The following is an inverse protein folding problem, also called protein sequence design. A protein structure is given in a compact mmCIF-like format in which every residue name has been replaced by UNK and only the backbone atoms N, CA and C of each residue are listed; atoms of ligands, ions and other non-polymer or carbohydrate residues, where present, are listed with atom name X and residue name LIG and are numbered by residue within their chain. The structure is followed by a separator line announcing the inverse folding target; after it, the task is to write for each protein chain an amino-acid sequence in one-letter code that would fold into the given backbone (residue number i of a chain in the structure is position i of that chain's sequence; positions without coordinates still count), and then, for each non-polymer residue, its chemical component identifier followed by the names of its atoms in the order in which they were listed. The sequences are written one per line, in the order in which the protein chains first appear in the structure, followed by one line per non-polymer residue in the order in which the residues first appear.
data_IF_254055561914
#
_entry.id   IF_254055561914
#
_cell.length_a   1.000
_cell.length_b   1.000
_cell.length_c   1.000
_cell.angle_alpha   90.00
_cell.angle_beta   90.00
_cell.angle_gamma   90.00
#
_symmetry.space_group_name_H-M   'P 1'
#
loop_
_entity.id
_entity.type
_entity.pdbx_description
1 polymer ?
#
# COMPACT_ATOMS: atom_id res chain seq x y z
N UNK A 1 -13.27 36.18 4.39
CA UNK A 1 -13.41 35.62 6.01
C UNK A 1 -12.80 34.44 5.95
N UNK A 2 -11.59 34.89 6.75
CA UNK A 2 -10.90 33.39 7.31
C UNK A 2 -11.95 31.89 8.03
N UNK A 3 -11.64 31.45 7.68
CA UNK A 3 -12.32 30.12 8.96
C UNK A 3 -11.64 30.24 10.11
N UNK A 4 -12.67 30.50 10.94
CA UNK A 4 -12.09 30.05 12.61
C UNK A 4 -11.73 28.93 12.59
N UNK A 5 -10.72 28.92 12.84
CA UNK A 5 -9.83 27.66 12.82
C UNK A 5 -10.74 26.85 14.15
N UNK A 6 -10.90 25.51 13.54
CA UNK A 6 -11.56 24.45 14.59
C UNK A 6 -10.75 23.24 15.18
N UNK A 7 -10.72 22.93 16.23
CA UNK A 7 -9.96 21.77 17.25
C UNK A 7 -11.38 20.66 16.74
N UNK A 8 -10.58 19.51 16.00
CA UNK A 8 -11.64 18.42 15.75
C UNK A 8 -11.19 17.51 16.97
N UNK A 9 -11.83 16.87 17.97
CA UNK A 9 -11.89 15.57 18.49
C UNK A 9 -12.27 14.15 17.72
N UNK A 10 -11.06 13.10 17.55
CA UNK A 10 -12.01 12.28 17.09
C UNK A 10 -12.05 11.14 17.62
N UNK A 11 -12.84 10.14 17.43
CA UNK A 11 -13.43 9.11 17.71
C UNK A 11 -12.43 7.90 16.94
N UNK A 12 -12.10 6.55 17.84
CA UNK A 12 -11.47 5.13 17.41
C UNK A 12 -11.77 5.19 15.84
N UNK A 13 -13.50 5.08 16.01
CA UNK A 13 -14.14 4.09 15.03
C UNK A 13 -14.02 5.13 13.57
N UNK A 14 -13.59 6.00 13.48
CA UNK A 14 -13.16 7.28 12.07
C UNK A 14 -11.98 6.82 12.08
N UNK A 15 -10.90 6.33 13.17
CA UNK A 15 -9.34 5.88 12.55
C UNK A 15 -9.96 4.48 12.10
N UNK A 16 -10.00 3.42 12.68
CA UNK A 16 -10.21 2.26 12.25
C UNK A 16 -10.84 2.02 11.16
N UNK A 17 -11.91 2.75 10.44
CA UNK A 17 -12.18 2.68 9.31
C UNK A 17 -11.39 3.58 8.19
N UNK A 18 -11.15 4.59 8.34
CA UNK A 18 -10.69 5.62 7.73
C UNK A 18 -8.87 5.71 8.22
N UNK A 19 -7.46 5.39 8.27
CA UNK A 19 -6.67 5.77 8.43
C UNK A 19 -6.31 7.11 8.33
N UNK A 20 -6.60 7.59 7.09
CA UNK A 20 -6.43 9.01 6.45
C UNK A 20 -6.84 9.90 6.98
N UNK A 21 -7.68 10.06 7.99
CA UNK A 21 -8.69 10.81 8.50
C UNK A 21 -8.37 11.85 9.56
N UNK A 22 -7.02 11.91 9.66
CA UNK A 22 -6.33 12.40 11.07
C UNK A 22 -5.95 14.05 9.93
N UNK A 23 -5.82 13.32 8.27
CA UNK A 23 -5.05 14.59 7.38
C UNK A 23 -6.75 15.38 6.83
N UNK A 24 -7.46 15.02 7.25
CA UNK A 24 -8.90 15.47 5.86
C UNK A 24 -9.56 16.78 6.49
N UNK A 25 -8.81 17.60 7.60
CA UNK A 25 -9.05 18.60 8.58
C UNK A 25 -8.78 20.13 7.84
N UNK A 26 -7.87 19.90 6.89
CA UNK A 26 -7.71 21.02 6.07
C UNK A 26 -6.72 22.00 6.98
N UNK A 27 -7.40 23.14 6.85
CA UNK A 27 -6.44 24.24 8.46
C UNK A 27 -6.68 24.19 9.54
N UNK A 28 -7.25 23.06 9.89
CA UNK A 28 -8.09 22.86 11.35
C UNK A 28 -7.14 21.93 12.37
N UNK A 29 -7.23 21.87 13.47
CA UNK A 29 -6.44 20.87 14.12
C UNK A 29 -7.10 19.79 14.47
N UNK A 30 -6.27 18.78 14.91
CA UNK A 30 -6.71 17.56 15.55
C UNK A 30 -6.41 17.08 16.72
N UNK A 31 -7.25 16.67 17.19
CA UNK A 31 -6.93 16.31 18.82
C UNK A 31 -7.63 14.61 19.11
N UNK A 32 -6.01 13.93 19.33
CA UNK A 32 -6.88 12.12 19.58
C UNK A 32 -6.72 12.31 21.49
N UNK A 33 -7.72 11.53 21.74
CA UNK A 33 -8.21 11.15 23.27
C UNK A 33 -7.34 10.39 23.37
N UNK A 34 -6.55 9.97 24.75
CA UNK A 34 -5.85 8.85 24.86
C UNK A 34 -6.60 7.74 24.97
N UNK A 35 -7.54 7.53 25.32
CA UNK A 35 -8.48 6.31 25.32
C UNK A 35 -8.23 6.16 23.69
N UNK A 36 -8.55 6.55 22.48
CA UNK A 36 -8.28 6.33 21.44
C UNK A 36 -6.99 5.59 21.00
N UNK A 37 -6.25 6.13 21.51
CA UNK A 37 -4.78 5.77 21.41
C UNK A 37 -4.27 3.96 21.71
N UNK A 38 -5.21 3.94 22.92
CA UNK A 38 -5.62 2.32 23.82
C UNK A 38 -6.65 1.78 22.67
N UNK A 39 -7.37 2.28 22.16
CA UNK A 39 -8.49 0.82 21.46
C UNK A 39 -7.39 0.81 20.66
N UNK A 40 -6.60 1.86 19.52
CA UNK A 40 -6.07 1.53 18.35
C UNK A 40 -4.77 0.24 19.03
N UNK A 41 -4.47 0.54 20.10
CA UNK A 41 -3.57 -0.56 20.69
C UNK A 41 -3.72 -2.01 20.85
N UNK A 42 -4.79 -2.05 21.56
CA UNK A 42 -5.77 -2.98 21.31
C UNK A 42 -6.25 -3.77 20.01
N UNK A 43 -7.14 -2.75 18.98
CA UNK A 43 -6.88 -3.48 17.67
C UNK A 43 -5.80 -3.68 16.63
N UNK A 44 -4.69 -3.51 16.99
CA UNK A 44 -3.81 -3.53 16.16
C UNK A 44 -3.27 -5.21 15.62
N UNK A 45 -3.77 -6.25 16.60
CA UNK A 45 -3.68 -7.49 16.31
C UNK A 45 -4.79 -8.39 15.49
N UNK A 46 -3.89 -9.14 14.53
CA UNK A 46 -4.73 -9.74 13.66
C UNK A 46 -4.89 -9.18 12.06
N UNK A 47 -5.65 -10.23 11.36
CA UNK A 47 -5.49 -10.07 9.86
C UNK A 47 -6.70 -9.17 8.99
N UNK A 48 -7.51 -8.45 10.09
CA UNK A 48 -8.45 -8.01 9.72
C UNK A 48 -8.36 -6.63 8.98
N UNK A 49 -9.31 -5.68 7.65
CA UNK A 49 -9.01 -4.80 7.52
C UNK A 49 -8.84 -3.55 8.67
N UNK A 50 -9.89 -3.89 9.78
CA UNK A 50 -9.56 -2.61 11.12
C UNK A 50 -8.31 -3.15 11.61
N UNK A 51 -7.51 -4.09 11.35
CA UNK A 51 -6.20 -3.95 12.25
C UNK A 51 -4.95 -3.53 11.22
N UNK A 52 -5.63 -3.58 10.35
CA UNK A 52 -4.71 -3.44 9.33
C UNK A 52 -4.59 -1.58 9.20
N UNK A 53 -6.08 -1.10 9.30
CA UNK A 53 -6.18 0.26 9.41
C UNK A 53 -5.22 0.74 10.27
N UNK A 54 -5.45 0.34 11.61
CA UNK A 54 -5.07 0.55 13.06
C UNK A 54 -3.83 0.69 12.96
N UNK A 55 -2.79 -0.54 11.93
CA UNK A 55 -1.49 -0.76 11.90
C UNK A 55 -0.86 0.58 11.36
N UNK A 56 -1.92 1.35 9.84
CA UNK A 56 -1.33 2.17 9.18
C UNK A 56 -1.65 3.71 9.87
N UNK A 57 -2.51 3.90 10.65
CA UNK A 57 -2.62 5.13 11.64
C UNK A 57 -1.35 5.10 12.55
N UNK A 58 -1.06 3.87 12.91
CA UNK A 58 0.27 3.82 13.75
C UNK A 58 1.08 4.77 13.15
N UNK A 59 1.76 3.98 11.99
CA UNK A 59 2.75 4.36 11.08
C UNK A 59 2.93 6.07 10.89
N UNK A 60 1.81 6.73 10.48
CA UNK A 60 1.36 7.65 10.48
C UNK A 60 2.11 8.68 10.82
N UNK A 61 1.83 8.25 12.82
CA UNK A 61 2.02 8.77 13.92
C UNK A 61 3.16 8.82 14.24
N UNK A 62 3.96 7.86 13.79
CA UNK A 62 4.44 7.14 14.41
C UNK A 62 5.95 8.34 13.01
N UNK A 63 5.67 8.52 12.10
CA UNK A 63 6.33 9.25 11.17
C UNK A 63 6.49 10.26 11.54
N UNK A 64 5.41 11.15 11.90
CA UNK A 64 4.99 12.53 12.31
C UNK A 64 6.35 12.68 13.89
N UNK A 65 6.01 11.74 14.65
CA UNK A 65 7.37 11.71 15.62
C UNK A 65 7.95 11.65 15.58
N UNK A 66 8.80 11.05 14.33
CA UNK A 66 10.47 11.24 13.96
C UNK A 66 10.78 12.14 13.42
N UNK A 67 9.91 13.09 12.92
CA UNK A 67 10.09 14.75 11.86
C UNK A 67 10.19 15.91 13.41
N UNK A 68 9.41 15.25 14.10
CA UNK A 68 9.60 16.29 15.25
C UNK A 68 10.38 16.19 16.77
N UNK A 69 10.68 16.72 17.71
CA UNK A 69 11.54 16.84 18.81
C UNK A 69 10.60 16.27 20.30
N UNK A 70 10.74 16.14 20.74
CA UNK A 70 9.86 15.12 21.93
C UNK A 70 9.43 16.70 22.79
N UNK A 71 9.76 17.95 22.72
CA UNK A 71 9.10 19.07 23.11
C UNK A 71 8.35 19.90 22.12
N UNK A 72 7.95 18.78 20.91
CA UNK A 72 7.37 19.84 20.27
C UNK A 72 5.65 19.10 20.02
N UNK A 73 5.46 17.86 20.99
CA UNK A 73 4.49 16.85 21.55
C UNK A 73 3.39 18.04 21.82
N UNK A 74 3.51 18.96 23.20
CA UNK A 74 2.54 19.79 23.44
C UNK A 74 2.47 21.31 23.11
N UNK A 75 2.74 21.18 21.83
CA UNK A 75 2.78 22.01 20.47
C UNK A 75 1.99 21.79 19.87
N UNK A 76 1.53 20.49 19.22
CA UNK A 76 1.01 19.65 18.49
C UNK A 76 1.85 19.12 17.63
N UNK A 77 2.01 18.02 16.89
CA UNK A 77 2.47 17.87 15.35
C UNK A 77 1.97 18.38 14.04
N UNK A 78 3.00 18.72 13.51
CA UNK A 78 2.50 19.87 11.83
C UNK A 78 2.03 18.27 11.73
N UNK A 79 1.02 18.01 10.66
CA UNK A 79 -0.35 17.47 9.71
C UNK A 79 0.75 17.78 8.43
N UNK A 80 1.66 16.60 8.34
CA UNK A 80 2.09 16.59 6.95
C UNK A 80 1.76 15.09 6.21
N UNK A 81 1.98 15.34 4.92
CA UNK A 81 1.79 14.45 3.81
C UNK A 81 2.47 13.20 4.01
N UNK A 82 2.23 11.99 4.68
CA UNK A 82 3.01 10.84 4.44
C UNK A 82 4.07 10.49 3.09
N UNK A 83 5.11 10.22 3.62
CA UNK A 83 5.89 10.06 1.79
C UNK A 83 5.16 9.21 1.11
N UNK A 84 5.29 9.55 -0.25
CA UNK A 84 4.57 8.72 -1.18
C UNK A 84 3.09 8.95 -1.12
N UNK A 85 2.27 9.22 -0.34
CA UNK A 85 0.74 9.61 -0.54
C UNK A 85 0.28 10.96 -1.30
N UNK A 86 -0.59 11.16 -2.21
CA UNK A 86 -0.75 12.39 -2.88
C UNK A 86 -2.71 12.76 -1.54
N UNK A 87 -2.47 13.44 -0.61
CA UNK A 87 -3.25 13.74 0.08
C UNK A 87 -3.34 15.13 0.11
N UNK A 88 -4.36 15.66 -0.03
CA UNK A 88 -4.72 17.54 -0.04
C UNK A 88 -4.40 17.41 1.57
N UNK A 89 -3.44 17.39 2.16
CA UNK A 89 -2.96 18.11 4.08
C UNK A 89 -3.31 19.08 3.93
N UNK A 90 -3.68 19.94 4.59
CA UNK A 90 -3.98 21.14 5.39
C UNK A 90 -2.87 21.07 6.20
N UNK A 91 -3.07 22.78 6.53
CA UNK A 91 -2.22 23.16 7.50
C UNK A 91 -2.26 22.87 8.95
N UNK A 92 -2.92 22.07 9.47
CA UNK A 92 -3.56 22.03 10.79
C UNK A 92 -2.34 21.40 11.62
N UNK A 93 -2.63 20.86 13.07
CA UNK A 93 -1.86 19.82 13.78
C UNK A 93 -2.86 19.31 14.74
N UNK A 94 -1.87 17.86 14.57
CA UNK A 94 -2.23 17.12 15.24
C UNK A 94 -1.73 17.04 16.65
N UNK A 95 -3.05 17.09 17.79
CA UNK A 95 -2.75 16.91 19.29
C UNK A 95 -2.74 15.84 20.06
N UNK A 96 -2.49 15.78 21.24
CA UNK A 96 -2.62 14.31 22.10
C UNK A 96 -2.99 14.82 23.52
N UNK A 97 -4.06 13.77 24.20
CA UNK A 97 -4.93 14.08 25.35
C UNK A 97 -3.56 13.99 26.12
N UNK A 98 -2.83 15.47 26.93
CA UNK A 98 -1.52 15.00 27.65
C UNK A 98 -2.08 15.26 29.51
N UNK A 99 -3.43 15.60 29.78
CA UNK A 99 -3.93 15.79 30.21
C UNK A 99 -5.43 15.13 31.31
N UNK A 100 -6.08 14.26 31.85
CA UNK A 100 -7.10 13.48 32.18
C UNK A 100 -8.09 14.97 32.88
N UNK A 101 -9.09 15.22 32.74
CA UNK A 101 -10.18 16.06 33.28
C UNK A 101 -10.26 15.00 34.43
N UNK A 102 -10.82 15.89 35.28
CA UNK A 102 -11.48 16.19 36.28
C UNK A 102 -12.74 15.24 35.80
N UNK A 103 -13.43 14.35 36.16
CA UNK A 103 -14.22 13.55 35.18
C UNK A 103 -15.98 13.93 36.09
N UNK A 104 -16.28 15.12 34.86
CA UNK A 104 -17.51 15.62 35.11
C UNK A 104 -18.54 14.81 34.86
N UNK A 105 -19.60 14.12 35.80
CA UNK A 105 -20.79 13.89 36.01
C UNK A 105 -20.97 12.38 36.23
N UNK A 106 -21.67 12.10 37.36
CA UNK A 106 -22.23 10.89 37.52
C UNK A 106 -23.76 10.07 36.39
N UNK A 107 -23.70 10.79 35.09
CA UNK A 107 -24.28 10.80 33.99
C UNK A 107 -23.85 9.09 32.77
N UNK A 108 -22.40 9.40 33.57
CA UNK A 108 -21.92 8.09 32.05
C UNK A 108 -21.29 6.74 32.60
N UNK A 109 -22.11 6.31 33.91
CA UNK A 109 -21.84 5.38 34.12
C UNK A 109 -22.64 3.54 33.53
N UNK A 110 -23.23 3.78 32.73
CA UNK A 110 -23.37 2.63 32.17
C UNK A 110 -23.78 3.02 30.32
N UNK A 111 -23.00 1.76 29.89
CA UNK A 111 -22.41 1.95 28.53
C UNK A 111 -21.43 2.58 27.66
N UNK A 112 -20.45 1.41 27.62
CA UNK A 112 -19.20 1.93 26.87
C UNK A 112 -18.39 2.74 27.34
N UNK A 113 -17.35 2.73 28.50
CA UNK A 113 -16.47 3.36 29.13
C UNK A 113 -15.42 3.96 28.16
N UNK A 114 -14.79 3.71 26.66
CA UNK A 114 -14.68 4.70 26.21
C UNK A 114 -15.17 5.65 25.30
N UNK A 115 -16.31 5.05 25.02
CA UNK A 115 -17.09 6.65 24.77
C UNK A 115 -16.99 7.74 25.20
N UNK A 116 -17.29 7.33 27.05
CA UNK A 116 -17.60 8.30 28.21
C UNK A 116 -16.67 9.17 28.19
N UNK A 117 -14.87 8.50 28.40
CA UNK A 117 -13.65 9.17 28.28
C UNK A 117 -13.73 10.32 26.75
N UNK A 118 -13.89 9.73 25.86
CA UNK A 118 -13.83 10.44 24.53
C UNK A 118 -14.67 11.86 25.13
N UNK A 119 -15.68 11.63 25.22
CA UNK A 119 -16.88 12.63 25.49
C UNK A 119 -16.47 13.48 26.27
N UNK A 120 -15.52 13.17 27.69
CA UNK A 120 -15.27 14.11 29.14
C UNK A 120 -14.34 14.84 28.36
N UNK A 121 -13.16 14.28 27.81
CA UNK A 121 -12.08 14.91 26.76
C UNK A 121 -12.48 15.98 25.88
N UNK A 122 -13.93 15.79 24.86
CA UNK A 122 -14.19 16.95 24.48
C UNK A 122 -14.79 17.99 25.12
N UNK A 123 -15.73 17.51 26.33
CA UNK A 123 -16.37 18.15 26.89
C UNK A 123 -15.74 19.68 27.76
N UNK A 124 -14.03 18.47 28.68
CA UNK A 124 -13.21 19.41 29.17
C UNK A 124 -12.36 19.95 28.45
N UNK A 125 -12.27 20.15 26.61
CA UNK A 125 -12.26 21.37 26.19
C UNK A 125 -12.20 22.36 25.80
N UNK A 126 -13.74 22.29 26.10
CA UNK A 126 -14.73 23.64 25.43
C UNK A 126 -14.84 24.50 26.60
N UNK A 127 -14.50 23.26 27.90
CA UNK A 127 -14.16 24.40 29.41
C UNK A 127 -13.07 25.18 29.40
N UNK A 128 -12.14 24.69 29.27
CA UNK A 128 -10.83 25.35 29.13
C UNK A 128 -10.70 25.97 27.90
N UNK A 129 -11.09 25.45 26.93
CA UNK A 129 -10.74 26.77 25.77
C UNK A 129 -12.26 27.25 25.18
N UNK A 130 -12.67 28.42 25.53
CA UNK A 130 -14.39 28.75 25.12
C UNK A 130 -13.85 29.41 24.07
N UNK A 131 -13.35 30.21 23.55
CA UNK A 131 -13.08 30.66 22.76
C UNK A 131 -12.67 29.75 21.53
N UNK A 132 -12.25 28.68 21.41
CA UNK A 132 -12.16 27.58 20.37
C UNK A 132 -13.11 26.53 20.26
N UNK A 133 -13.56 26.47 18.81
CA UNK A 133 -14.80 25.85 18.27
C UNK A 133 -14.27 24.66 19.03
N UNK A 134 -14.91 23.21 19.37
CA UNK A 134 -14.19 22.26 19.38
C UNK A 134 -15.50 21.58 19.21
N UNK A 135 -15.07 20.51 17.98
CA UNK A 135 -16.30 19.59 17.31
C UNK A 135 -15.46 17.82 17.66
N UNK A 136 -16.45 17.22 18.02
CA UNK A 136 -16.65 15.66 18.10
C UNK A 136 -16.95 15.14 16.63
N UNK A 137 -15.71 14.04 16.30
CA UNK A 137 -16.43 13.57 14.83
C UNK A 137 -16.43 12.10 15.00
N UNK A 138 -17.04 11.64 14.88
CA UNK A 138 -17.59 9.55 14.71
C UNK A 138 -18.62 9.49 14.12
N UNK A 139 -18.93 8.29 13.78
CA UNK A 139 -19.28 7.70 12.85
C UNK A 139 -20.36 7.09 13.74
N UNK A 140 -20.23 6.91 14.77
CA UNK A 140 -21.34 5.95 15.91
C UNK A 140 -22.88 7.49 16.32
N UNK A 141 -24.18 7.45 15.89
CA UNK A 141 -24.82 8.27 16.45
C UNK A 141 -25.30 8.05 17.97
N UNK A 142 -25.03 7.30 18.21
CA UNK A 142 -25.54 7.13 19.83
C UNK A 142 -24.23 8.35 20.70
N UNK A 143 -22.97 7.84 20.00
CA UNK A 143 -21.77 9.21 20.74
C UNK A 143 -22.02 10.58 20.21
N UNK A 144 -22.94 10.48 19.04
CA UNK A 144 -23.45 11.92 18.42
C UNK A 144 -24.38 12.58 19.37
N UNK A 145 -25.04 11.66 19.80
CA UNK A 145 -26.30 12.19 20.65
C UNK A 145 -26.02 12.16 21.88
N UNK A 146 -25.43 11.94 22.41
CA UNK A 146 -24.63 11.56 24.26
C UNK A 146 -23.56 13.02 23.76
N UNK A 147 -22.91 13.48 22.67
CA UNK A 147 -22.42 14.74 22.78
C UNK A 147 -23.09 15.83 22.52
N UNK A 148 -24.34 15.85 21.73
CA UNK A 148 -24.84 16.51 21.72
C UNK A 148 -26.06 17.28 22.94
N UNK A 149 -26.46 15.88 24.09
CA UNK A 149 -26.80 15.95 25.32
C UNK A 149 -25.87 16.96 26.17
N UNK A 150 -24.64 16.90 25.98
CA UNK A 150 -23.34 17.29 27.19
C UNK A 150 -23.65 18.68 26.48
N UNK A 151 -24.19 18.86 25.08
CA UNK A 151 -23.60 20.47 24.55
C UNK A 151 -22.73 20.47 23.60
N UNK A 152 -21.57 19.56 23.06
CA UNK A 152 -20.67 19.22 23.12
C UNK A 152 -21.34 19.02 21.54
N UNK A 153 -20.71 20.14 20.21
CA UNK A 153 -21.21 20.14 18.93
C UNK A 153 -20.55 18.49 17.98
N UNK A 154 -20.79 17.88 17.45
CA UNK A 154 -21.06 16.74 16.97
C UNK A 154 -20.82 16.32 15.63
N UNK A 155 -20.16 16.17 14.50
CA UNK A 155 -20.37 15.77 13.12
C UNK A 155 -20.10 14.75 12.66
N UNK A 156 -20.61 13.64 11.90
CA UNK A 156 -20.58 12.42 11.05
C UNK A 156 -19.20 12.64 10.38
N UNK A 157 -18.87 11.56 10.55
CA UNK A 157 -17.50 11.59 9.44
C UNK A 157 -18.04 11.57 8.17
N UNK A 158 -18.24 11.90 7.13
CA UNK A 158 -18.75 11.69 5.70
C UNK A 158 -17.29 11.74 5.03
N UNK A 159 -17.30 10.61 4.68
CA UNK A 159 -16.02 10.82 3.60
C UNK A 159 -16.23 9.37 2.54
N UNK A 160 -17.16 9.92 1.61
CA UNK A 160 -17.76 9.20 0.23
C UNK A 160 -16.28 8.71 -0.49
N UNK A 161 -15.17 9.10 -0.13
CA UNK A 161 -14.05 8.26 0.00
C UNK A 161 -13.27 7.73 0.76
N UNK A 162 -13.58 6.29 0.72
CA UNK A 162 -12.46 5.66 1.71
C UNK A 162 -11.79 5.75 -0.03
N UNK A 163 -10.45 6.59 0.40
CA UNK A 163 -9.06 6.25 -0.21
C UNK A 163 -9.26 5.00 -0.88
N UNK A 164 -8.83 4.41 -1.81
CA UNK A 164 -9.40 2.85 -2.22
C UNK A 164 -7.43 2.53 -1.46
N UNK A 165 -8.02 1.86 -0.63
CA UNK A 165 -7.10 1.14 0.66
C UNK A 165 -5.48 1.12 -0.27
N UNK A 166 -5.32 1.23 -1.46
CA UNK A 166 -4.32 0.37 -2.16
C UNK A 166 -3.25 2.00 -2.16
N UNK A 167 -4.09 3.16 -2.24
CA UNK A 167 -3.44 4.61 -2.08
C UNK A 167 -2.47 4.68 -1.15
N UNK A 168 -2.89 3.94 0.40
CA UNK A 168 -2.38 3.98 1.63
C UNK A 168 -1.01 3.35 1.47
N UNK A 169 -1.23 2.04 0.31
CA UNK A 169 0.05 1.45 0.31
C UNK A 169 1.51 2.04 -0.04
N UNK A 170 2.49 1.35 0.18
CA UNK A 170 4.12 2.00 0.27
C UNK A 170 3.55 1.33 -1.51
N UNK A 171 4.00 2.09 -2.45
CA UNK A 171 4.05 2.56 -3.94
C UNK A 171 4.97 1.37 -4.37
N UNK A 172 6.16 1.68 -3.87
CA UNK A 172 7.10 1.00 -4.49
C UNK A 172 8.00 1.86 -4.87
N UNK A 173 7.69 3.00 -5.78
CA UNK A 173 8.45 4.05 -6.53
C UNK A 173 8.66 5.37 -5.86
N UNK A 174 9.55 6.30 -5.66
CA UNK A 174 9.99 7.17 -5.55
C UNK A 174 10.11 8.39 -7.13
N UNK A 175 8.91 9.27 -7.15
CA UNK A 175 8.97 10.42 -8.41
C UNK A 175 9.74 11.93 -8.01
N UNK A 176 10.96 12.14 -8.21
CA UNK A 176 11.41 13.14 -8.39
C UNK A 176 11.35 14.05 -9.71
N UNK A 177 11.17 15.68 -9.94
CA UNK A 177 12.02 16.37 -10.56
C UNK A 177 12.76 16.27 -10.80
N UNK A 178 13.77 17.50 -12.42
CA UNK A 178 14.47 17.82 -12.77
C UNK A 178 15.83 18.36 -11.63
N UNK A 179 15.00 18.92 -10.45
CA UNK A 179 15.66 19.40 -9.68
C UNK A 179 16.59 18.90 -8.52
N UNK A 180 16.43 17.10 -8.33
CA UNK A 180 16.57 16.26 -7.70
C UNK A 180 18.28 16.25 -8.16
N UNK A 181 19.11 16.72 -9.55
CA UNK A 181 20.38 16.62 -9.59
C UNK A 181 21.25 17.70 -8.62
N UNK A 182 20.34 18.83 -8.69
CA UNK A 182 21.17 20.83 -8.40
C UNK A 182 20.96 20.13 -6.76
N UNK A 183 19.85 19.28 -6.47
CA UNK A 183 19.70 18.79 -4.81
C UNK A 183 21.07 17.95 -4.75
N UNK A 184 21.24 16.91 -5.55
CA UNK A 184 22.64 16.27 -5.00
C UNK A 184 23.53 16.46 -5.66
N UNK A 185 24.72 17.13 -5.60
CA UNK A 185 25.55 17.88 -6.60
C UNK A 185 26.73 16.84 -6.64
N UNK A 186 27.21 16.01 -5.60
CA UNK A 186 27.52 14.77 -5.39
C UNK A 186 27.28 13.38 -5.76
N UNK A 187 26.42 13.31 -6.46
CA UNK A 187 26.12 12.01 -7.24
C UNK A 187 27.19 11.90 -7.71
N UNK A 188 27.73 10.59 -7.68
CA UNK A 188 28.69 9.58 -8.52
C UNK A 188 28.32 8.87 -9.34
N UNK A 189 28.41 8.98 -11.06
CA UNK A 189 28.26 7.80 -11.93
C UNK A 189 28.96 6.96 -12.83
N UNK A 190 28.97 5.75 -12.84
CA UNK A 190 29.57 4.56 -13.46
C UNK A 190 28.60 3.90 -14.54
N UNK A 191 29.52 3.11 -15.75
CA UNK A 191 28.68 1.74 -16.08
C UNK A 191 29.73 1.34 -15.07
N UNK A 192 28.89 0.11 -15.80
CA UNK A 192 29.27 -1.62 -14.83
C UNK A 192 28.54 -2.18 -15.75
N UNK A 193 29.02 -3.54 -16.29
CA UNK A 193 28.14 -4.21 -16.87
C UNK A 193 27.62 -3.91 -18.06
N UNK A 194 27.79 -2.80 -18.21
CA UNK A 194 27.23 -2.26 -19.93
C UNK A 194 25.34 -1.21 -19.29
N UNK A 195 25.36 -1.51 -17.64
CA UNK A 195 24.30 -0.57 -16.92
C UNK A 195 25.14 0.66 -16.13
N UNK A 196 23.78 1.36 -16.50
CA UNK A 196 24.99 2.63 -15.77
C UNK A 196 24.43 2.92 -14.29
N UNK A 197 24.87 3.01 -13.15
CA UNK A 197 24.81 3.18 -12.16
C UNK A 197 24.84 4.45 -11.73
N UNK A 198 24.12 4.52 -10.04
CA UNK A 198 24.14 6.53 -9.57
C UNK A 198 24.47 5.70 -8.02
N UNK A 199 25.37 6.93 -7.76
CA UNK A 199 25.57 6.56 -5.99
C UNK A 199 25.47 8.03 -5.55
N UNK A 200 24.14 8.18 -4.61
CA UNK A 200 23.74 9.47 -4.27
C UNK A 200 24.21 9.67 -2.85
N UNK A 201 24.57 10.15 -2.00
CA UNK A 201 24.82 10.56 -0.75
C UNK A 201 23.68 11.12 0.13
N UNK A 202 23.04 10.23 1.19
CA UNK A 202 22.18 10.24 1.83
C UNK A 202 22.31 11.10 3.15
N UNK A 203 21.37 11.55 3.67
CA UNK A 203 21.48 12.57 4.95
C UNK A 203 21.12 11.44 6.09
N UNK A 204 20.72 11.60 7.32
CA UNK A 204 19.77 10.69 8.53
C UNK A 204 18.63 10.09 8.22
N UNK A 205 18.30 10.98 6.58
CA UNK A 205 16.59 10.72 6.28
C UNK A 205 16.57 9.02 5.65
N UNK A 206 15.04 8.60 6.54
CA UNK A 206 15.51 6.73 6.22
C UNK A 206 14.09 6.67 5.35
N UNK A 207 14.06 6.79 3.95
CA UNK A 207 13.25 7.02 3.27
C UNK A 207 13.53 6.08 1.99
N UNK A 208 14.43 5.56 2.05
CA UNK A 208 15.19 4.45 0.44
C UNK A 208 15.03 3.37 1.22
N UNK A 209 14.57 2.51 0.33
CA UNK A 209 14.58 0.93 0.42
C UNK A 209 15.19 0.01 -0.97
N UNK A 210 15.72 -0.86 -0.54
CA UNK A 210 16.11 -1.85 -1.28
C UNK A 210 15.04 -2.05 -2.58
N UNK A 211 15.52 -1.84 -3.69
CA UNK A 211 14.37 -2.81 -4.87
C UNK A 211 13.38 -1.61 -5.37
N UNK A 212 13.74 -0.18 -4.44
CA UNK A 212 12.51 0.57 -4.53
C UNK A 212 13.07 1.64 -6.19
N UNK A 213 11.87 1.93 -7.14
CA UNK A 213 11.94 2.70 -8.25
C UNK A 213 11.87 3.66 -7.61
N UNK A 214 12.56 3.82 -8.94
CA UNK A 214 12.95 6.16 -9.03
C UNK A 214 13.07 6.22 -10.12
N UNK A 215 12.19 7.20 -10.20
CA UNK A 215 11.96 8.07 -11.48
C UNK A 215 12.33 9.62 -11.36
N UNK A 216 13.15 10.22 -12.24
CA UNK A 216 13.40 11.38 -11.71
C UNK A 216 13.46 12.26 -13.37
N UNK A 217 12.75 13.57 -13.14
CA UNK A 217 11.89 14.12 -14.51
C UNK A 217 10.89 13.54 -15.36
N UNK A 218 10.61 14.15 -16.29
CA UNK A 218 9.17 13.94 -17.28
C UNK A 218 9.69 12.61 -17.77
N UNK A 219 8.90 12.30 -19.24
CA UNK A 219 8.53 11.47 -20.27
C UNK A 219 10.35 11.77 -20.59
N UNK A 220 11.03 10.17 -20.39
CA UNK A 220 12.21 10.15 -21.26
C UNK A 220 12.93 10.35 -20.19
N UNK A 221 13.00 10.95 -18.77
CA UNK A 221 14.16 11.01 -17.53
C UNK A 221 14.93 9.68 -16.98
N UNK A 222 15.25 9.97 -15.92
CA UNK A 222 15.84 8.49 -15.48
C UNK A 222 15.03 7.52 -14.74
N UNK A 223 15.18 6.83 -15.07
CA UNK A 223 14.38 5.19 -14.56
C UNK A 223 15.36 4.26 -14.31
N UNK A 224 15.19 4.19 -12.77
CA UNK A 224 16.28 3.46 -12.05
C UNK A 224 15.73 2.59 -11.01
N UNK A 225 16.71 1.62 -10.42
CA UNK A 225 15.95 0.48 -8.69
C UNK A 225 17.11 0.90 -8.13
N UNK A 226 16.44 0.94 -6.83
CA UNK A 226 17.69 0.95 -5.85
C UNK A 226 18.30 -0.46 -5.85
N UNK A 227 19.98 -0.37 -5.86
CA UNK A 227 20.53 -1.76 -5.39
C UNK A 227 20.62 -2.00 -3.41
N UNK A 228 21.38 -1.12 -3.63
CA UNK A 228 21.82 -0.86 -1.99
C UNK A 228 21.53 0.79 -1.30
N UNK A 229 21.40 0.35 -0.18
CA UNK A 229 21.15 1.32 0.87
C UNK A 229 22.07 1.30 2.48
N UNK A 230 22.96 2.33 1.98
CA UNK A 230 23.67 2.12 3.09
C UNK A 230 23.59 3.90 3.95
N UNK A 231 23.84 3.64 5.02
CA UNK A 231 24.20 4.77 6.41
C UNK A 231 24.10 6.10 5.49
N UNK A 232 24.89 6.34 4.79
CA UNK A 232 25.66 7.38 3.83
C UNK A 232 25.41 7.63 2.55
N UNK A 233 24.92 6.50 1.88
CA UNK A 233 24.36 6.53 0.41
C UNK A 233 24.02 6.00 0.08
N UNK A 234 22.80 5.48 -1.30
CA UNK A 234 21.81 4.91 -1.34
C UNK A 234 22.57 4.51 -3.50
N UNK A 235 22.72 3.62 -3.62
CA UNK A 235 23.01 3.04 -5.11
C UNK A 235 21.94 2.83 -5.34
N UNK A 236 21.76 3.48 -6.99
CA UNK A 236 20.58 3.13 -7.65
C UNK A 236 21.40 2.64 -9.34
N UNK A 237 20.27 1.86 -10.18
CA UNK A 237 20.77 1.40 -11.20
C UNK A 237 20.13 1.68 -12.44
N UNK A 238 20.46 2.24 -12.93
CA UNK A 238 19.46 2.36 -14.40
C UNK A 238 18.34 0.81 -14.83
N UNK A 239 17.38 1.18 -15.01
CA UNK A 239 16.65 -0.01 -15.87
C UNK A 239 16.45 -0.05 -17.27
N UNK A 240 16.12 -1.27 -17.20
CA UNK A 240 16.25 -1.69 -19.05
C UNK A 240 15.05 -1.65 -19.69
N UNK A 241 14.97 -0.81 -20.92
CA UNK A 241 13.74 -0.37 -21.15
C UNK A 241 13.59 -1.64 -22.04
N UNK A 242 11.75 -1.48 -21.44
CA UNK A 242 10.90 -2.70 -22.17
C UNK A 242 9.86 -2.07 -22.78
N UNK A 243 9.91 -0.55 -23.37
CA UNK A 243 8.89 -0.19 -24.20
C UNK A 243 9.00 -0.49 -25.87
N UNK A 244 10.22 -0.80 -26.02
CA UNK A 244 10.91 -1.51 -27.49
C UNK A 244 10.36 -2.62 -27.56
N UNK A 245 9.83 -2.66 -28.62
CA UNK A 245 9.50 -3.96 -28.87
C UNK A 245 10.46 -5.30 -29.46
N UNK A 246 11.96 -4.96 -29.43
CA UNK A 246 13.32 -5.60 -29.39
C UNK A 246 13.37 -5.82 -28.75
N UNK A 247 13.07 -5.61 -27.10
CA UNK A 247 13.54 -6.28 -26.23
C UNK A 247 12.57 -6.32 -24.99
N UNK A 248 11.04 -6.73 -25.89
CA UNK A 248 10.10 -7.59 -25.07
C UNK A 248 10.37 -8.62 -24.23
N UNK A 249 9.72 -8.88 -23.22
CA UNK A 249 9.67 -10.05 -22.46
C UNK A 249 8.39 -10.95 -23.19
N UNK A 250 8.59 -11.99 -23.52
CA UNK A 250 7.92 -12.92 -24.11
C UNK A 250 6.76 -12.41 -24.86
N UNK A 251 7.00 -11.54 -25.94
CA UNK A 251 6.24 -10.57 -26.64
C UNK A 251 5.46 -9.53 -26.05
N UNK A 252 5.41 -9.29 -24.74
CA UNK A 252 5.04 -7.94 -24.01
C UNK A 252 6.00 -7.29 -23.83
N UNK A 253 5.53 -5.58 -24.25
CA UNK A 253 6.40 -4.67 -23.76
C UNK A 253 5.86 -3.58 -22.89
N UNK A 254 6.11 -3.08 -21.99
CA UNK A 254 5.80 -2.09 -21.56
C UNK A 254 5.08 -0.76 -22.15
N UNK A 255 4.19 -0.55 -21.42
CA UNK A 255 3.07 0.85 -22.22
C UNK A 255 3.11 1.56 -20.95
N UNK A 256 3.51 1.84 -20.43
CA UNK A 256 3.83 3.08 -19.48
C UNK A 256 5.33 2.81 -18.39
N UNK A 257 5.71 3.49 -17.29
CA UNK A 257 6.82 3.62 -16.47
C UNK A 257 6.76 2.74 -15.53
N UNK A 258 5.10 2.32 -14.31
CA UNK A 258 5.28 1.42 -13.45
C UNK A 258 4.95 -0.44 -14.39
N UNK A 259 4.70 -0.50 -15.94
CA UNK A 259 4.71 -2.10 -16.19
C UNK A 259 6.46 -2.19 -16.92
N UNK A 260 7.15 -0.76 -16.93
CA UNK A 260 8.60 -1.02 -17.13
C UNK A 260 8.97 -1.28 -15.60
N UNK A 261 9.19 -0.76 -14.83
CA UNK A 261 9.34 -0.99 -13.60
C UNK A 261 8.88 -2.51 -12.67
N UNK A 262 7.76 -2.80 -13.32
CA UNK A 262 7.45 -4.26 -13.24
C UNK A 262 8.47 -5.70 -13.84
N UNK A 263 8.36 -5.35 -14.97
CA UNK A 263 9.13 -6.40 -16.11
C UNK A 263 10.69 -6.32 -15.33
N UNK A 264 11.09 -4.73 -14.72
CA UNK A 264 12.54 -4.75 -14.09
C UNK A 264 12.58 -6.13 -12.91
N UNK A 265 11.61 -5.87 -12.15
CA UNK A 265 11.77 -6.24 -10.91
C UNK A 265 11.34 -7.73 -11.07
N UNK A 266 10.39 -7.99 -11.65
CA UNK A 266 9.96 -9.55 -12.06
C UNK A 266 10.95 -10.29 -13.01
N UNK A 267 12.19 -9.54 -13.59
CA UNK A 267 13.21 -10.07 -14.55
C UNK A 267 14.63 -10.21 -13.93
N UNK A 268 14.48 -9.50 -12.74
CA UNK A 268 16.07 -9.51 -11.74
C UNK A 268 15.64 -10.90 -11.27
N UNK A 269 16.98 -11.38 -11.09
CA UNK A 269 17.75 -12.59 -10.36
C UNK A 269 17.43 -12.54 -8.97
N UNK A 270 17.96 -11.26 -8.67
CA UNK A 270 18.45 -11.00 -7.17
C UNK A 270 17.55 -10.64 -6.38
N UNK A 271 16.40 -10.35 -7.01
CA UNK A 271 14.91 -10.36 -5.92
C UNK A 271 13.84 -11.58 -6.36
N UNK A 272 14.03 -12.18 -5.01
CA UNK A 272 13.12 -13.36 -4.70
C UNK A 272 11.29 -13.07 -4.89
N UNK A 273 11.22 -12.28 -4.15
CA UNK A 273 9.51 -11.27 -4.07
C UNK A 273 9.44 -10.39 -4.92
N UNK A 274 8.63 -10.32 -5.26
CA UNK A 274 7.72 -9.20 -6.21
C UNK A 274 6.32 -9.13 -5.86
N UNK A 275 5.96 -8.28 -5.20
CA UNK A 275 4.01 -7.57 -5.24
C UNK A 275 4.12 -6.35 -6.07
N UNK A 276 2.93 -6.81 -6.92
CA UNK A 276 2.40 -6.24 -8.04
C UNK A 276 1.12 -5.86 -7.87
N UNK A 277 0.70 -4.33 -7.24
CA UNK A 277 -0.38 -3.51 -7.38
C UNK A 277 -0.65 -2.99 -7.98
N UNK A 278 -2.26 -2.72 -8.22
CA UNK A 278 -2.61 -1.56 -9.30
C UNK A 278 -4.40 -1.93 -9.53
N UNK A 279 -4.97 -1.00 -9.96
CA UNK A 279 -6.37 -1.69 -10.48
C UNK A 279 -6.44 -2.52 -11.71
N UNK A 280 -7.84 -2.91 -11.54
CA UNK A 280 -8.15 -4.19 -12.62
C UNK A 280 -7.90 -3.88 -13.73
N UNK A 281 -7.05 -4.62 -14.62
CA UNK A 281 -7.54 -5.00 -15.79
C UNK A 281 -5.67 -3.82 -16.54
N UNK A 282 -4.82 -3.85 -15.34
CA UNK A 282 -3.49 -2.79 -15.49
C UNK A 282 -2.52 -4.35 -16.45
N UNK A 283 -2.62 -5.14 -16.09
CA UNK A 283 -1.72 -6.11 -16.80
C UNK A 283 -1.15 -6.81 -16.09
N UNK A 284 -1.26 -6.80 -14.61
CA UNK A 284 -0.21 -7.07 -13.36
C UNK A 284 0.32 -9.00 -13.94
N UNK A 285 -1.22 -9.66 -13.26
CA UNK A 285 -1.06 -10.87 -14.04
C UNK A 285 -0.16 -11.43 -15.16
N UNK A 286 -0.37 -11.14 -16.40
CA UNK A 286 0.32 -11.33 -17.65
C UNK A 286 1.29 -10.59 -17.84
N UNK A 287 2.10 -9.80 -16.99
CA UNK A 287 3.43 -9.44 -17.06
C UNK A 287 4.16 -10.47 -16.03
N UNK A 288 3.59 -10.74 -15.02
CA UNK A 288 4.35 -11.51 -14.54
C UNK A 288 4.40 -13.32 -15.12
N UNK A 289 2.97 -13.38 -15.35
CA UNK A 289 3.37 -14.48 -16.67
C UNK A 289 4.32 -14.67 -17.94
N UNK A 290 4.23 -13.60 -18.47
CA UNK A 290 5.63 -13.12 -19.43
C UNK A 290 7.07 -13.42 -18.91
N UNK A 291 7.15 -12.82 -17.80
CA UNK A 291 8.20 -12.97 -16.80
C UNK A 291 8.55 -14.47 -16.85
N UNK A 292 7.51 -14.64 -16.19
CA UNK A 292 8.00 -16.53 -15.83
C UNK A 292 7.98 -17.23 -16.75
N UNK A 293 7.09 -16.95 -18.11
CA UNK A 293 7.69 -17.76 -19.48
C UNK A 293 8.64 -17.29 -19.83
N UNK A 294 9.47 -16.47 -19.70
CA UNK A 294 10.67 -16.32 -20.40
C UNK A 294 11.82 -16.60 -19.50
N UNK A 295 11.45 -16.88 -18.23
CA UNK A 295 12.50 -17.58 -17.36
C UNK A 295 12.36 -18.73 -17.25
N UNK A 296 11.45 -19.29 -17.44
CA UNK A 296 11.06 -20.64 -17.84
C UNK A 296 11.54 -21.67 -19.01
N UNK A 297 11.11 -21.04 -19.92
CA UNK A 297 11.42 -21.39 -21.63
C UNK A 297 12.85 -20.90 -22.25
N UNK A 298 12.86 -19.55 -22.16
CA UNK A 298 14.21 -19.09 -22.78
C UNK A 298 15.44 -19.13 -21.92
N UNK A 299 15.61 -18.72 -20.69
CA UNK A 299 16.47 -18.79 -19.72
C UNK A 299 16.70 -19.95 -19.08
N UNK A 300 15.77 -20.91 -18.82
CA UNK A 300 15.67 -22.24 -18.35
C UNK A 300 16.14 -22.25 -16.67
N UNK A 301 15.81 -20.65 -16.27
CA UNK A 301 16.71 -20.56 -14.79
C UNK A 301 15.10 -21.45 -13.83
N UNK A 302 13.64 -21.32 -14.27
CA UNK A 302 12.81 -22.11 -13.55
C UNK A 302 12.46 -23.42 -14.67
N UNK A 303 11.80 -24.86 -13.72
CA UNK A 303 11.95 -25.89 -14.24
C UNK A 303 9.96 -25.73 -14.59
N UNK A 304 9.52 -25.41 -14.09
CA UNK A 304 7.93 -24.56 -14.33
C UNK A 304 7.56 -23.12 -13.34
N UNK A 305 6.66 -22.99 -13.73
CA UNK A 305 5.54 -21.95 -13.08
C UNK A 305 4.26 -22.78 -12.55
N UNK A 306 4.32 -22.28 -11.42
CA UNK A 306 3.05 -22.54 -10.34
C UNK A 306 2.12 -21.19 -9.90
N UNK A 307 0.71 -21.32 -10.61
CA UNK A 307 -0.16 -20.13 -10.44
C UNK A 307 -0.88 -20.31 -9.29
N UNK A 308 -1.07 -19.70 -8.12
CA UNK A 308 -2.42 -19.92 -7.28
C UNK A 308 -3.14 -18.94 -7.22
N UNK A 309 -4.41 -19.14 -7.16
CA UNK A 309 -5.35 -18.28 -6.81
C UNK A 309 -6.13 -18.10 -5.45
N UNK A 310 -6.35 -17.21 -4.38
CA UNK A 310 -6.70 -17.45 -3.40
C UNK A 310 -8.37 -17.29 -3.76
N UNK A 311 -8.79 -18.33 -4.02
CA UNK A 311 -10.32 -18.95 -3.73
C UNK A 311 -11.05 -18.77 -2.66
N UNK A 312 -11.37 -17.33 -2.75
CA UNK A 312 -12.85 -17.63 -1.73
C UNK A 312 -14.11 -17.91 -2.63
N UNK A 313 -14.82 -19.03 -1.68
CA UNK A 313 -15.60 -19.52 -2.14
C UNK A 313 -16.53 -18.82 -1.33
N UNK A 314 -17.60 -18.51 -2.54
CA UNK A 314 -18.84 -17.90 -2.19
C UNK A 314 -19.94 -19.56 -2.06
N UNK A 315 -19.11 -19.89 -0.92
CA UNK A 315 -20.25 -21.32 -1.38
C UNK A 315 -19.26 -22.37 0.09
N UNK A 316 -19.86 -23.45 -0.33
CA UNK A 316 -18.45 -24.52 0.15
C UNK A 316 -17.38 -25.00 -0.05
N UNK A 317 -16.28 -25.04 0.81
CA UNK A 317 -14.97 -24.94 0.51
C UNK A 317 -14.84 -26.62 -0.53
N UNK A 318 -13.62 -25.89 -1.21
CA UNK A 318 -13.51 -26.35 -2.84
C UNK A 318 -13.07 -28.17 -2.27
N UNK A 319 -12.56 -28.65 -0.91
CA UNK A 319 -12.26 -29.75 -0.80
C UNK A 319 -13.78 -30.85 -1.76
N UNK A 320 -14.92 -29.78 -1.24
CA UNK A 320 -16.49 -31.05 -1.35
C UNK A 320 -16.71 -31.16 -2.85
N UNK A 321 -16.18 -30.18 -3.66
CA UNK A 321 -16.55 -30.28 -5.09
C UNK A 321 -15.85 -31.85 -5.58
N UNK A 322 -17.03 -32.55 -6.38
CA UNK A 322 -16.12 -34.05 -6.99
C UNK A 322 -15.17 -33.79 -8.42
N UNK A 323 -14.16 -34.26 -8.39
CA UNK A 323 -13.11 -33.83 -9.57
C UNK A 323 -11.95 -34.05 -9.38
N UNK A 324 -11.01 -34.12 -10.04
CA UNK A 324 -9.31 -33.58 -9.71
C UNK A 324 -9.33 -32.19 -9.32
N UNK A 325 -7.91 -31.52 -8.94
CA UNK A 325 -8.07 -30.70 -8.71
C UNK A 325 -7.78 -29.41 -9.38
N UNK A 326 -7.48 -29.74 -10.67
CA UNK A 326 -7.35 -28.90 -12.15
C UNK A 326 -9.00 -28.39 -12.22
N UNK A 327 -10.32 -29.76 -12.61
CA UNK A 327 -11.48 -29.13 -12.80
C UNK A 327 -12.15 -28.55 -12.31
N UNK A 328 -11.88 -28.09 -10.30
CA UNK A 328 -12.14 -27.23 -9.49
C UNK A 328 -11.84 -26.38 -9.70
N UNK A 329 -10.47 -26.00 -9.91
CA UNK A 329 -10.35 -24.63 -10.39
C UNK A 329 -10.84 -24.12 -11.34
N UNK A 330 -11.00 -25.17 -12.58
CA UNK A 330 -11.75 -24.77 -13.80
C UNK A 330 -12.52 -23.13 -14.08
N UNK A 331 -13.63 -22.76 -13.01
CA UNK A 331 -14.01 -21.66 -13.23
C UNK A 331 -13.33 -20.22 -12.89
N UNK A 332 -12.14 -19.78 -11.60
CA UNK A 332 -11.25 -19.32 -11.74
C UNK A 332 -9.79 -19.16 -12.80
N UNK A 333 -10.02 -20.35 -13.97
CA UNK A 333 -8.75 -20.27 -14.92
C UNK A 333 -8.97 -19.36 -15.82
N UNK A 334 -10.32 -19.15 -16.22
CA UNK A 334 -10.98 -18.13 -17.67
C UNK A 334 -9.70 -17.13 -17.66
N UNK A 335 -9.36 -16.39 -17.19
CA UNK A 335 -8.20 -15.16 -17.07
C UNK A 335 -7.09 -15.22 -17.29
N UNK A 336 -6.25 -16.73 -16.55
CA UNK A 336 -5.22 -17.26 -16.57
C UNK A 336 -4.89 -17.99 -18.00
N UNK A 337 -5.99 -18.45 -18.75
CA UNK A 337 -6.00 -19.09 -19.91
C UNK A 337 -6.11 -17.71 -20.96
N UNK A 338 -7.14 -16.82 -21.37
CA UNK A 338 -7.26 -15.87 -21.63
C UNK A 338 -5.62 -14.69 -21.90
N UNK A 339 -4.74 -14.62 -20.56
CA UNK A 339 -3.24 -14.21 -21.04
C UNK A 339 -2.40 -15.22 -21.17
N UNK A 340 -2.84 -16.58 -21.21
CA UNK A 340 -2.19 -17.63 -22.15
C UNK A 340 -2.02 -17.49 -23.42
N UNK A 341 -3.51 -17.28 -24.30
CA UNK A 341 -3.66 -17.06 -25.45
C UNK A 341 -2.98 -15.58 -26.01
N UNK A 342 -2.82 -14.81 -24.97
CA UNK A 342 -2.29 -13.17 -25.46
C UNK A 342 -0.57 -13.68 -25.94
N UNK A 343 -0.18 -14.50 -24.72
CA UNK A 343 1.57 -14.91 -24.56
C UNK A 343 1.71 -15.98 -25.81
N UNK A 344 0.29 -16.74 -26.25
CA UNK A 344 0.74 -17.53 -27.73
C UNK A 344 0.64 -17.23 -28.71
N UNK A 345 -0.19 -16.20 -29.27
CA UNK A 345 -0.75 -15.64 -30.40
C UNK A 345 0.81 -15.59 -31.21
N UNK A 346 0.91 -16.39 -32.54
CA UNK A 346 2.00 -16.45 -33.06
C UNK A 346 2.52 -15.26 -34.26
N UNK A 347 3.51 -14.79 -34.24
CA UNK A 347 3.50 -13.97 -35.45
C UNK A 347 3.97 -14.74 -36.72
N UNK A 348 4.27 -16.07 -36.41
CA UNK A 348 4.35 -16.37 -37.39
C UNK A 348 4.37 -18.11 -37.20
N UNK A 349 3.60 -19.05 -38.08
CA UNK A 349 2.98 -20.37 -37.15
C UNK A 349 1.73 -20.85 -37.49
N UNK A 350 1.01 -21.33 -38.88
CA UNK A 350 0.25 -21.66 -38.47
C UNK A 350 -0.74 -22.38 -37.56
N UNK A 351 -1.95 -23.07 -37.31
CA UNK A 351 -2.56 -23.78 -36.67
C UNK A 351 -2.03 -24.65 -35.95
N UNK A 352 -1.16 -25.38 -36.42
CA UNK A 352 0.06 -26.60 -35.69
C UNK A 352 0.95 -26.08 -34.92
N UNK A 353 1.56 -25.31 -35.24
CA UNK A 353 2.24 -24.13 -34.57
C UNK A 353 1.79 -23.78 -32.79
N UNK A 354 0.63 -23.85 -33.25
CA UNK A 354 -0.33 -23.02 -32.28
C UNK A 354 -0.52 -24.22 -30.94
N UNK A 355 -1.19 -24.91 -31.36
CA UNK A 355 -1.15 -27.00 -30.86
C UNK A 355 -0.05 -27.23 -30.33
N UNK A 356 1.03 -27.08 -30.61
CA UNK A 356 2.62 -27.62 -29.90
C UNK A 356 2.77 -26.69 -28.86
N UNK A 357 2.59 -25.11 -28.79
CA UNK A 357 2.96 -24.26 -28.07
C UNK A 357 2.40 -24.19 -26.97
N UNK A 358 1.02 -24.47 -27.27
CA UNK A 358 -0.27 -25.10 -26.05
C UNK A 358 -0.11 -26.00 -25.30
N UNK A 359 0.37 -26.99 -25.84
CA UNK A 359 0.67 -28.15 -25.00
C UNK A 359 2.35 -28.09 -24.33
N UNK A 360 3.11 -27.08 -25.09
CA UNK A 360 4.37 -27.00 -23.70
C UNK A 360 3.82 -25.94 -22.60
N UNK A 361 2.87 -25.18 -22.96
CA UNK A 361 2.26 -24.42 -22.08
C UNK A 361 2.12 -25.05 -20.89
N UNK A 362 0.82 -25.59 -21.15
CA UNK A 362 -0.31 -26.77 -20.07
C UNK A 362 0.90 -27.77 -19.77
N UNK A 363 2.25 -27.91 -20.08
CA UNK A 363 3.54 -28.85 -19.28
C UNK A 363 3.49 -28.10 -18.12
N UNK A 364 4.45 -27.00 -18.86
CA UNK A 364 5.07 -25.92 -17.64
C UNK A 364 3.98 -24.64 -17.18
N UNK A 365 3.34 -24.88 -17.04
CA UNK A 365 2.49 -23.88 -16.21
C UNK A 365 1.37 -24.69 -15.69
N UNK A 366 1.55 -25.10 -14.28
CA UNK A 366 0.75 -25.68 -13.46
C UNK A 366 -0.20 -24.70 -12.24
N UNK A 367 -1.40 -24.87 -12.37
CA UNK A 367 -2.17 -24.12 -11.51
C UNK A 367 -2.39 -25.53 -10.19
N UNK A 368 -2.49 -24.74 -9.02
CA UNK A 368 -2.71 -25.58 -7.69
C UNK A 368 -3.22 -24.44 -6.80
N UNK A 369 -3.91 -25.22 -6.00
CA UNK A 369 -4.55 -24.76 -5.09
C UNK A 369 -4.02 -24.17 -3.62
N UNK A 370 -3.59 -23.75 -3.19
CA UNK A 370 -3.12 -22.98 -1.82
C UNK A 370 -3.12 -24.13 -0.90
N UNK A 371 -4.39 -24.66 -0.55
CA UNK A 371 -4.13 -25.77 0.43
C UNK A 371 -3.81 -27.07 0.07
N UNK A 372 -2.77 -27.51 -0.95
CA UNK A 372 -2.44 -28.64 -1.71
C UNK A 372 -0.79 -28.11 -1.77
N UNK A 373 -0.67 -26.87 -2.02
CA UNK A 373 0.53 -26.21 -1.30
C UNK A 373 1.97 -26.34 -0.54
N UNK A 374 0.74 -26.78 0.66
CA UNK A 374 0.72 -26.70 2.10
C UNK A 374 1.71 -27.60 2.53
N UNK A 375 3.21 -27.54 3.01
CA UNK A 375 3.67 -28.19 3.35
C UNK A 375 4.80 -29.04 2.54
N UNK A 376 4.76 -28.67 1.20
CA UNK A 376 5.57 -28.99 -0.06
C UNK A 376 7.16 -28.42 -0.16
N UNK A 377 8.16 -28.54 -0.45
CA UNK A 377 8.82 -27.60 -1.16
C UNK A 377 9.18 -27.45 -2.80
N UNK A 378 9.19 -27.08 -3.29
CA UNK A 378 9.31 -25.97 -4.42
C UNK A 378 10.61 -25.62 -4.97
N UNK A 379 11.17 -26.52 -5.54
CA UNK A 379 12.99 -26.24 -6.08
C UNK A 379 12.25 -25.88 -7.35
N UNK A 380 13.28 -25.01 -7.73
CA UNK A 380 13.56 -24.46 -9.21
C UNK A 380 11.91 -24.00 -9.75
N UNK A 381 10.93 -23.01 -8.71
CA UNK A 381 9.69 -22.79 -9.42
C UNK A 381 9.65 -21.39 -9.51
N UNK A 382 9.16 -21.02 -10.56
CA UNK A 382 8.48 -19.85 -10.23
C UNK A 382 6.52 -19.80 -9.72
N UNK A 383 6.74 -18.56 -9.26
CA UNK A 383 4.92 -18.86 -8.04
C UNK A 383 4.34 -18.01 -8.76
N UNK A 384 3.05 -17.73 -8.85
CA UNK A 384 2.41 -16.74 -8.78
C UNK A 384 1.46 -17.06 -8.16
N UNK A 385 1.14 -15.93 -7.36
CA UNK A 385 -0.14 -15.83 -6.49
C UNK A 385 -1.14 -14.73 -6.67
N UNK A 386 -1.86 -15.24 -7.39
CA UNK A 386 -3.22 -13.89 -7.77
C UNK A 386 -3.81 -14.16 -7.12
N UNK A 387 -4.86 -12.69 -6.99
CA UNK A 387 -5.31 -12.01 -6.34
C UNK A 387 -5.19 -12.21 -4.56
N UNK A 388 -3.71 -12.46 -4.30
CA UNK A 388 -3.21 -12.36 -3.00
C UNK A 388 -3.69 -11.29 -1.87
N UNK A 389 -4.42 -10.55 -2.59
CA UNK A 389 -5.13 -9.19 -1.41
C UNK A 389 -6.37 -9.63 -0.67
N UNK A 390 -7.07 -10.81 -1.07
CA UNK A 390 -8.45 -11.33 -0.52
C UNK A 390 -7.80 -12.80 0.31
#
# INVERSE_FOLDING_TARGET
MGSEKRLYVLDTNVLMHDPTSIFRFEEHDVLLPMMVLEELDAAKKGLSEVARNVRQVSRFIGEMMQLNSVADLTDGLELREPEGLDLKSGTGRLYFQTSMPETHSSLLRDGSFADNEILSTAFALREVYPDKHIVLVSKDINLRIKAAILGVQAEDYYNDRALDDLSLLYRGMRLHDEGFWEAHPQIESWNDSGRAHYRIPIGQENGWYPNQCVAIGDAGGVEAVVKEVDQDSVMMQLVDDYYEARKNVWGIHARNREQNFALNLLMDPDIDFVTLMGTAGTGKTLLALAAGLSQTMDEKRYSEIIVTRATVSIGEDIGYLPGTEEEKMTPWMGALTDNLEVLTSPQEGGEWGRAATNDLLASRVKVRALNFMRGRTFLNRYVIIDEAQN
#
